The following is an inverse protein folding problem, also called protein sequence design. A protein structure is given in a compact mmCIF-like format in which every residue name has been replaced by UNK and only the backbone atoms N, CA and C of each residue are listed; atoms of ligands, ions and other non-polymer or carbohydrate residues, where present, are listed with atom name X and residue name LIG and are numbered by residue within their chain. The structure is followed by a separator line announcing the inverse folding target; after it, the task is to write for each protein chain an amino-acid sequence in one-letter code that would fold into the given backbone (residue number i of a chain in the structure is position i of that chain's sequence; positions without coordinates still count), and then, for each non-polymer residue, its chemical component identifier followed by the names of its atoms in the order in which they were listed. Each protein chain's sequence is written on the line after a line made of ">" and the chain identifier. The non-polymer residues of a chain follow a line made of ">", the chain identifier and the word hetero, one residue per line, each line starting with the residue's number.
data_IF_814312227672
#
_entry.id   IF_814312227672
#
_cell.length_a   1.000
_cell.length_b   1.000
_cell.length_c   1.000
_cell.angle_alpha   90.00
_cell.angle_beta   90.00
_cell.angle_gamma   90.00
#
_symmetry.space_group_name_H-M   'P 1'
#
loop_
_entity.id
_entity.type
_entity.pdbx_description
1 polymer ?
#
# COMPACT_ATOMS: atom_id res chain seq x y z
N UNK A 1 10.22 14.34 12.37
CA UNK A 1 9.69 13.26 10.86
C UNK A 1 10.29 12.65 10.04
N UNK A 2 11.02 11.97 10.41
CA UNK A 2 12.61 11.05 9.69
C UNK A 2 12.09 9.73 9.35
N UNK A 3 11.19 9.50 9.62
CA UNK A 3 10.92 7.79 10.07
C UNK A 3 10.52 7.00 8.36
N UNK A 4 10.64 7.81 7.64
CA UNK A 4 9.95 7.27 6.04
C UNK A 4 11.04 7.95 4.94
N UNK A 5 11.41 6.84 4.36
CA UNK A 5 12.39 7.03 3.33
C UNK A 5 11.62 8.11 2.52
N UNK A 6 13.03 9.02 1.56
CA UNK A 6 12.68 10.21 0.93
C UNK A 6 11.81 9.53 -0.22
N UNK A 7 12.60 8.33 -0.88
CA UNK A 7 11.99 7.34 -2.08
C UNK A 7 10.59 6.93 -1.67
N UNK A 8 10.09 6.85 -0.42
CA UNK A 8 8.57 6.04 -0.45
C UNK A 8 7.99 7.27 -0.44
N UNK A 9 8.22 8.92 -0.10
CA UNK A 9 7.50 9.86 -0.31
C UNK A 9 7.04 10.66 -1.47
N UNK A 10 8.46 10.30 -2.49
CA UNK A 10 8.83 11.12 -4.10
C UNK A 10 7.26 9.66 -4.98
N UNK A 11 7.76 8.29 -4.36
CA UNK A 11 6.81 7.50 -4.70
C UNK A 11 5.01 7.59 -4.90
N UNK A 12 5.10 8.40 -3.32
CA UNK A 12 3.71 8.84 -2.78
C UNK A 12 3.38 10.28 -3.62
N UNK A 13 4.34 11.13 -3.70
CA UNK A 13 3.86 12.44 -4.70
C UNK A 13 3.41 12.16 -6.03
N UNK A 14 4.42 11.22 -6.68
CA UNK A 14 4.15 11.00 -7.86
C UNK A 14 2.82 10.09 -7.87
N UNK A 15 2.46 9.05 -7.19
CA UNK A 15 0.95 8.86 -7.34
C UNK A 15 0.06 9.29 -7.56
N UNK A 16 -0.50 8.94 -8.49
CA UNK A 16 -2.70 8.91 -9.03
C UNK A 16 -3.13 9.28 -7.65
N UNK A 17 -3.96 9.92 -7.21
CA UNK A 17 -4.85 9.86 -6.40
C UNK A 17 -5.79 8.39 -6.39
N UNK A 18 -6.42 7.96 -7.50
CA UNK A 18 -6.87 6.65 -7.69
C UNK A 18 -5.98 5.49 -7.53
N UNK A 19 -4.90 5.66 -7.36
CA UNK A 19 -4.09 4.47 -7.06
C UNK A 19 -3.54 4.57 -5.62
N UNK A 20 -4.00 5.36 -5.11
CA UNK A 20 -3.85 5.79 -3.24
C UNK A 20 -4.66 5.39 -3.36
N UNK A 21 -6.06 5.34 -3.23
CA UNK A 21 -7.22 5.03 -2.76
C UNK A 21 -7.57 3.70 -3.35
N UNK A 22 -7.00 2.86 -4.22
CA UNK A 22 -6.91 1.68 -4.23
C UNK A 22 -5.85 0.89 -3.48
N UNK A 23 -4.47 1.18 -3.09
CA UNK A 23 -3.97 0.81 -2.37
C UNK A 23 -3.89 0.93 -0.45
N UNK A 24 -4.60 1.91 -0.32
CA UNK A 24 -5.20 2.37 0.92
C UNK A 24 -6.54 0.98 1.06
N UNK A 25 -7.46 0.79 0.07
CA UNK A 25 -8.56 -0.11 0.23
C UNK A 25 -7.28 -1.49 0.15
N UNK A 26 -6.53 -2.11 -0.09
CA UNK A 26 -5.94 -2.84 -0.05
C UNK A 26 -5.31 -3.20 1.13
N UNK A 27 -4.32 -1.94 1.78
CA UNK A 27 -3.78 -2.11 2.72
C UNK A 27 -4.97 -2.27 3.78
N UNK A 28 -6.11 -1.81 4.03
CA UNK A 28 -7.09 -2.29 5.34
C UNK A 28 -8.06 -3.60 5.28
N UNK A 29 -7.80 -4.08 3.76
CA UNK A 29 -8.18 -5.60 3.50
C UNK A 29 -7.08 -6.10 4.57
N UNK A 30 -5.67 -6.36 4.01
CA UNK A 30 -4.97 -6.91 4.41
C UNK A 30 -4.66 -6.76 5.88
N UNK A 31 -4.91 -5.43 6.32
CA UNK A 31 -5.13 -5.66 8.09
C UNK A 31 -6.06 -6.17 8.60
N UNK A 32 -7.60 -6.37 8.18
CA UNK A 32 -8.63 -6.68 8.64
C UNK A 32 -8.27 -7.98 8.35
N UNK A 33 -7.75 -8.69 7.28
CA UNK A 33 -8.42 -10.39 6.88
C UNK A 33 -6.71 -10.50 7.22
N UNK A 34 -6.38 -11.65 8.21
CA UNK A 34 -5.21 -12.79 8.86
C UNK A 34 -5.01 -13.61 7.77
N UNK A 35 -5.61 -13.62 7.07
CA UNK A 35 -5.71 -14.64 5.72
C UNK A 35 -5.58 -14.19 4.38
N UNK A 36 -4.84 -14.74 3.52
CA UNK A 36 -4.16 -14.42 2.03
C UNK A 36 -5.54 -14.44 1.41
N UNK A 37 -5.92 -12.92 0.80
CA UNK A 37 -6.74 -12.11 0.06
C UNK A 37 -6.33 -12.94 -1.28
N UNK A 38 -7.73 -13.10 -1.58
CA UNK A 38 -7.48 -13.21 -3.17
C UNK A 38 -7.35 -11.96 -3.77
N UNK A 39 -6.58 -12.64 -4.86
CA UNK A 39 -5.81 -11.17 -6.39
C UNK A 39 -7.28 -10.96 -6.76
N UNK A 40 -8.53 -11.72 -7.22
CA UNK A 40 -9.82 -11.04 -7.73
C UNK A 40 -10.51 -10.04 -6.88
N UNK A 41 -10.07 -9.88 -5.53
CA UNK A 41 -10.52 -8.90 -4.47
C UNK A 41 -9.35 -7.21 -4.41
N UNK A 42 -8.43 -7.68 -5.46
CA UNK A 42 -7.64 -6.32 -5.81
C UNK A 42 -8.31 -5.71 -6.45
N UNK A 43 -8.52 -4.27 -6.24
CA UNK A 43 -8.76 -2.91 -6.77
C UNK A 43 -8.11 -3.18 -8.11
N UNK A 44 -9.30 -2.61 -9.08
CA UNK A 44 -9.11 -2.84 -10.70
C UNK A 44 -7.63 -2.06 -10.86
N UNK A 45 -7.47 -0.43 -10.14
CA UNK A 45 -6.61 -0.21 -10.59
C UNK A 45 -4.90 -1.31 -10.07
N UNK A 46 -5.07 -1.70 -9.00
CA UNK A 46 -3.87 -2.92 -8.79
C UNK A 46 -3.98 -4.05 -9.05
N UNK A 47 -4.72 -4.58 -10.31
CA UNK A 47 -4.39 -5.84 -11.14
C UNK A 47 -3.80 -4.92 -12.28
N UNK A 48 -3.64 -3.73 -12.27
CA UNK A 48 -2.45 -3.44 -13.42
C UNK A 48 -1.16 -3.86 -12.87
N UNK A 49 0.07 -4.17 -13.83
CA UNK A 49 1.02 -5.05 -13.04
C UNK A 49 2.25 -3.60 -12.97
N UNK A 50 1.92 -2.67 -13.32
CA UNK A 50 2.78 -1.47 -13.37
C UNK A 50 2.38 -0.84 -11.82
N UNK A 51 1.19 -0.71 -11.25
CA UNK A 51 0.40 -0.53 -10.49
C UNK A 51 0.78 -1.18 -9.12
N UNK A 52 0.70 -2.51 -9.45
CA UNK A 52 1.12 -3.54 -8.29
C UNK A 52 2.70 -3.50 -7.99
N UNK A 53 3.72 -3.66 -9.31
CA UNK A 53 5.06 -3.10 -8.41
C UNK A 53 5.45 -1.57 -8.03
N UNK A 54 4.63 -0.68 -8.15
CA UNK A 54 4.47 0.19 -7.48
C UNK A 54 4.36 0.19 -5.80
N UNK A 55 3.02 -0.58 -6.09
CA UNK A 55 2.69 -0.87 -4.92
C UNK A 55 3.27 -2.08 -3.59
N UNK A 56 4.13 -3.03 -4.70
CA UNK A 56 5.26 -4.01 -3.45
C UNK A 56 6.48 -2.83 -3.22
N UNK A 57 6.89 -2.08 -4.28
CA UNK A 57 7.84 -1.21 -3.90
C UNK A 57 7.53 -0.31 -2.51
N UNK A 58 6.51 1.01 -2.79
CA UNK A 58 5.64 1.26 -0.98
C UNK A 58 5.74 0.56 0.32
N UNK A 59 5.28 -1.18 -0.58
CA UNK A 59 5.33 -1.74 0.96
C UNK A 59 6.98 -2.15 1.55
N UNK A 60 7.69 -2.55 0.49
CA UNK A 60 9.00 -3.08 0.75
C UNK A 60 9.47 -2.11 1.71
N UNK A 61 9.47 -0.52 1.01
CA UNK A 61 10.46 0.62 1.87
C UNK A 61 9.53 0.79 2.82
N UNK A 62 8.50 0.30 3.48
CA UNK A 62 8.07 0.82 4.87
C UNK A 62 8.44 -0.99 5.40
N UNK A 63 9.44 -1.50 5.35
CA UNK A 63 9.38 -2.89 5.92
C UNK A 63 8.34 -3.90 5.85
N UNK A 64 7.53 -4.10 4.60
CA UNK A 64 6.50 -5.25 4.00
C UNK A 64 6.45 -5.53 3.26
N UNK A 65 6.80 -7.01 3.40
CA UNK A 65 6.72 -7.91 1.92
C UNK A 65 5.49 -8.42 1.50
N UNK A 66 4.96 -7.74 0.32
CA UNK A 66 3.65 -8.03 -0.44
C UNK A 66 3.94 -9.51 -1.20
N UNK A 67 2.97 -10.75 -0.78
CA UNK A 67 3.54 -11.76 -1.68
C UNK A 67 2.25 -11.77 -2.39
N UNK A 68 2.35 -12.37 -3.57
CA UNK A 68 1.03 -12.99 -4.40
C UNK A 68 1.72 -14.76 -4.77
N UNK A 69 0.75 -15.28 -4.93
CA UNK A 69 0.61 -16.56 -5.69
C UNK A 69 -0.62 -16.52 -6.24
N UNK A 70 -1.09 -17.53 -6.78
CA UNK A 70 -1.46 -17.95 -8.34
C UNK A 70 -2.95 -17.22 -8.41
N UNK A 71 -3.22 -17.04 -7.40
CA UNK A 71 -4.92 -16.40 -6.69
C UNK A 71 -5.02 -15.82 -5.12
N UNK A 72 -3.71 -16.11 -4.58
CA UNK A 72 -3.69 -15.49 -3.36
C UNK A 72 -2.47 -14.23 -3.31
N UNK A 73 -2.74 -13.25 -2.29
CA UNK A 73 -2.33 -12.05 -2.07
C UNK A 73 -2.20 -11.95 -0.42
N UNK A 74 -0.71 -12.17 0.34
CA UNK A 74 -0.56 -11.68 1.70
C UNK A 74 0.41 -10.55 1.63
N UNK A 75 0.42 -10.27 2.90
CA UNK A 75 1.46 -9.01 3.46
C UNK A 75 2.24 -9.30 4.42
N UNK A 76 3.80 -9.41 4.56
CA UNK A 76 4.60 -10.15 5.79
C UNK A 76 4.77 -8.84 5.99
N UNK A 77 5.04 -8.39 7.51
CA UNK A 77 5.37 -7.30 7.82
C UNK A 77 6.48 -7.85 8.36
N UNK A 78 8.13 -7.68 8.11
CA UNK A 78 9.45 -8.00 8.86
C UNK A 78 9.19 -7.62 10.49
N UNK A 79 9.70 -8.18 11.43
CA UNK A 79 9.66 -7.78 13.21
C UNK A 79 10.63 -7.00 13.27
N UNK A 80 11.30 -6.35 12.27
CA UNK A 80 11.97 -4.90 12.55
C UNK A 80 11.21 -3.71 11.62
N UNK A 81 9.81 -4.24 11.34
CA UNK A 81 9.16 -3.26 10.79
C UNK A 81 8.63 -1.87 11.60
N UNK A 82 8.60 -2.10 12.77
CA UNK A 82 8.52 -1.29 13.78
C UNK A 82 6.91 -0.53 13.87
N UNK A 83 7.51 0.68 13.54
CA UNK A 83 5.87 1.51 13.53
C UNK A 83 5.98 2.33 11.80
N UNK A 84 6.67 1.70 10.86
CA UNK A 84 6.99 2.24 9.96
C UNK A 84 5.60 1.72 8.62
N UNK A 85 4.84 0.90 8.45
CA UNK A 85 4.11 0.13 8.43
C UNK A 85 2.35 1.29 8.71
N UNK A 86 2.75 1.37 9.84
CA UNK A 86 1.67 2.36 10.58
C UNK A 86 1.60 3.81 9.44
N UNK A 87 2.86 4.69 9.73
CA UNK A 87 3.21 5.74 9.66
C UNK A 87 2.90 5.56 7.85
N UNK A 88 3.18 4.99 6.89
CA UNK A 88 3.02 4.68 5.71
C UNK A 88 1.67 4.23 5.58
N UNK A 89 0.82 3.56 6.25
CA UNK A 89 -1.02 3.25 6.05
C UNK A 89 -1.17 4.80 6.54
N UNK A 90 -0.73 5.46 7.70
CA UNK A 90 -1.51 6.90 8.05
C UNK A 90 -1.49 7.79 6.67
N UNK A 91 0.04 8.08 6.37
CA UNK A 91 0.16 8.88 5.19
C UNK A 91 -0.58 8.59 3.57
N UNK A 92 -0.89 7.11 3.50
CA UNK A 92 -1.98 7.31 2.34
C UNK A 92 -3.07 7.51 2.44
N UNK A 93 -3.51 7.36 3.60
CA UNK A 93 -5.21 7.36 4.23
C UNK A 93 -5.40 8.96 3.76
N UNK A 94 -4.03 9.97 4.69
CA UNK A 94 -4.72 10.80 4.93
C UNK A 94 -4.34 11.45 3.58
N UNK A 95 -3.37 11.30 2.50
CA UNK A 95 -3.51 11.77 1.38
C UNK A 95 -4.56 11.21 0.50
N UNK A 96 -5.24 9.93 0.70
CA UNK A 96 -6.01 9.77 0.05
C UNK A 96 -7.53 10.65 0.70
N UNK A 97 -7.62 10.96 1.31
CA UNK A 97 -8.95 11.66 2.05
C UNK A 97 -8.41 13.12 1.47
N UNK A 98 -7.35 13.66 1.70
CA UNK A 98 -6.69 15.32 0.79
C UNK A 98 -7.02 14.83 -0.73
N UNK A 99 -7.10 13.98 -1.21
CA UNK A 99 -7.15 14.18 -2.58
C UNK A 99 -8.71 13.72 -2.97
N UNK A 100 -9.70 13.37 -2.37
CA UNK A 100 -11.20 13.13 -2.31
C UNK A 100 -11.65 14.62 -1.41
N UNK A 101 -11.03 15.25 -1.02
CA UNK A 101 -11.60 16.44 -0.72
C UNK A 101 -11.41 17.49 -1.54
N UNK A 102 -11.03 17.11 -3.14
CA UNK A 102 -10.79 18.46 -3.59
C UNK A 102 -11.78 18.45 -4.84
N UNK A 103 -12.93 18.12 -4.24
CA UNK A 103 -14.29 17.83 -4.98
C UNK A 103 -15.43 18.99 -4.85
#
# INVERSE_FOLDING_TARGET
>A
MEEMPDETLSLLSESQPDFLEAFNTLMNRLKKNSEPLSIQCLPVFLQDNQAFQQAEQLLSSANVALKRDSDRLWSETGSEAGVLPLILSLCIHGLALLCKGQK
#
